data_IF_790041686014
#
_entry.id   IF_790041686014
#
_cell.length_a   1.000
_cell.length_b   1.000
_cell.length_c   1.000
_cell.angle_alpha   90.00
_cell.angle_beta   90.00
_cell.angle_gamma   90.00
#
_symmetry.space_group_name_H-M   'P 1'
#
loop_
_entity.id
_entity.type
_entity.pdbx_description
1 polymer ?
#
# COMPACT_ATOMS: atom_id res chain seq x y z
N UNK A 1 15.62 76.94 -64.78
CA UNK A 1 16.51 76.96 -63.01
C UNK A 1 15.37 77.22 -62.53
N UNK A 2 14.89 75.63 -61.94
CA UNK A 2 14.27 75.73 -61.23
C UNK A 2 14.96 75.25 -59.74
N UNK A 3 14.78 75.97 -59.07
CA UNK A 3 15.28 75.40 -57.21
C UNK A 3 14.43 74.62 -56.45
N UNK A 4 14.95 73.04 -56.37
CA UNK A 4 13.67 72.29 -54.97
C UNK A 4 13.30 72.84 -54.06
N UNK A 5 12.23 72.77 -53.67
CA UNK A 5 11.92 73.25 -52.31
C UNK A 5 12.56 72.42 -51.46
N UNK A 6 12.53 73.00 -50.22
CA UNK A 6 13.06 72.51 -48.40
C UNK A 6 12.27 71.15 -48.27
N UNK A 7 12.71 70.41 -48.23
CA UNK A 7 11.99 69.07 -46.92
C UNK A 7 11.37 69.50 -45.71
N UNK A 8 10.10 69.63 -45.25
CA UNK A 8 10.00 69.98 -44.15
C UNK A 8 10.14 69.22 -43.07
N UNK A 9 11.17 69.72 -41.87
CA UNK A 9 11.84 68.90 -40.58
C UNK A 9 10.23 68.10 -39.76
N UNK A 10 10.18 66.49 -40.02
CA UNK A 10 9.37 66.03 -39.42
C UNK A 10 9.59 65.97 -38.25
N UNK A 11 8.17 66.18 -37.52
CA UNK A 11 7.96 66.94 -36.18
C UNK A 11 8.56 65.77 -34.95
N UNK A 12 8.78 66.72 -34.16
CA UNK A 12 9.68 65.40 -32.57
C UNK A 12 8.91 64.25 -32.33
N UNK A 13 7.42 64.50 -32.65
CA UNK A 13 6.05 63.40 -32.12
C UNK A 13 6.12 62.50 -33.16
N UNK A 14 6.07 62.77 -34.62
CA UNK A 14 6.00 61.59 -35.75
C UNK A 14 7.85 61.10 -35.29
N UNK A 15 9.04 61.42 -35.13
CA UNK A 15 10.05 60.51 -35.16
C UNK A 15 10.09 59.43 -33.73
N UNK A 16 9.42 60.53 -32.74
CA UNK A 16 8.71 58.89 -31.81
C UNK A 16 7.75 57.90 -31.94
N UNK A 17 7.09 58.49 -32.56
CA UNK A 17 6.00 57.50 -33.04
C UNK A 17 6.53 56.56 -34.06
N UNK A 18 7.35 56.66 -34.89
CA UNK A 18 7.96 55.83 -35.63
C UNK A 18 9.10 54.72 -35.12
N UNK A 19 9.59 55.75 -34.27
CA UNK A 19 11.18 54.92 -33.31
C UNK A 19 10.32 53.62 -32.55
N UNK A 20 9.00 54.20 -31.85
CA UNK A 20 8.19 53.49 -30.96
C UNK A 20 7.65 51.51 -32.10
N UNK A 21 6.63 52.27 -32.80
CA UNK A 21 6.80 51.70 -34.31
C UNK A 21 7.92 50.38 -34.43
N UNK A 22 9.02 51.18 -35.01
CA UNK A 22 10.11 49.92 -35.59
C UNK A 22 10.54 49.24 -34.20
N UNK A 23 10.42 50.17 -32.65
CA UNK A 23 10.58 49.24 -31.81
C UNK A 23 9.83 48.37 -31.15
N UNK A 24 8.58 48.42 -31.96
CA UNK A 24 7.44 47.27 -32.00
C UNK A 24 7.46 45.82 -33.35
N UNK A 25 7.97 46.98 -33.76
CA UNK A 25 7.98 45.31 -35.18
C UNK A 25 9.32 44.76 -34.69
N UNK A 26 10.71 45.06 -34.26
CA UNK A 26 11.43 44.44 -34.14
C UNK A 26 11.02 43.55 -32.71
N UNK A 27 10.56 43.98 -32.06
CA UNK A 27 10.10 43.10 -30.66
C UNK A 27 9.11 41.87 -31.39
N UNK A 28 8.13 42.17 -31.63
CA UNK A 28 7.42 41.43 -32.82
C UNK A 28 8.21 40.11 -33.25
N UNK A 29 8.88 40.87 -34.16
CA UNK A 29 9.92 39.68 -35.27
C UNK A 29 10.89 38.82 -34.83
N UNK A 30 11.23 39.43 -33.78
CA UNK A 30 12.54 38.78 -32.66
C UNK A 30 11.88 37.51 -32.27
N UNK A 31 10.60 37.67 -31.28
CA UNK A 31 9.90 36.78 -30.73
C UNK A 31 9.23 35.84 -31.59
N UNK A 32 9.12 36.23 -32.88
CA UNK A 32 8.57 35.31 -33.31
C UNK A 32 9.63 34.55 -34.48
N UNK A 33 10.79 34.80 -34.59
CA UNK A 33 12.11 34.12 -35.19
C UNK A 33 12.13 32.94 -33.62
N UNK A 34 12.13 33.40 -32.60
CA UNK A 34 12.77 33.18 -31.25
C UNK A 34 11.74 31.65 -31.17
N UNK A 35 10.38 31.82 -31.25
CA UNK A 35 9.20 30.85 -31.33
C UNK A 35 9.48 29.72 -32.37
N UNK A 36 9.96 30.25 -33.62
CA UNK A 36 9.67 29.85 -35.11
C UNK A 36 11.14 28.94 -34.84
N UNK A 37 12.38 29.57 -34.20
CA UNK A 37 13.37 28.54 -34.13
C UNK A 37 13.99 28.01 -32.97
N UNK A 38 12.99 27.55 -32.30
CA UNK A 38 13.16 26.62 -30.93
C UNK A 38 13.66 25.64 -31.50
N UNK A 39 14.46 24.95 -30.41
CA UNK A 39 15.07 23.94 -30.75
C UNK A 39 14.31 22.98 -30.00
N UNK A 40 13.28 22.68 -29.34
CA UNK A 40 12.64 21.78 -28.88
C UNK A 40 11.26 21.16 -29.85
N UNK A 41 10.64 22.12 -30.41
CA UNK A 41 9.74 20.96 -31.60
C UNK A 41 10.29 21.07 -32.57
N UNK A 42 9.78 20.09 -34.03
CA UNK A 42 9.71 20.86 -35.23
C UNK A 42 8.74 21.40 -35.47
N UNK A 43 8.85 22.47 -36.32
CA UNK A 43 7.85 22.98 -37.04
C UNK A 43 8.44 23.27 -38.93
N UNK A 44 6.80 22.62 -38.98
CA UNK A 44 7.01 22.16 -40.74
C UNK A 44 5.72 22.90 -41.01
N UNK A 45 6.39 23.98 -41.94
CA UNK A 45 5.08 24.65 -42.68
C UNK A 45 5.02 24.36 -44.14
N UNK A 46 3.78 24.09 -45.14
CA UNK A 46 3.66 23.78 -46.23
C UNK A 46 2.64 24.87 -47.03
N UNK A 47 3.17 24.76 -48.12
CA UNK A 47 1.72 25.08 -49.48
C UNK A 47 0.59 24.28 -49.25
N UNK A 48 -0.29 24.43 -49.73
CA UNK A 48 -2.04 23.90 -50.29
C UNK A 48 -1.52 22.78 -50.77
N UNK A 49 -0.66 22.41 -51.51
CA UNK A 49 -0.25 21.15 -52.01
C UNK A 49 0.79 20.18 -51.39
N UNK A 50 0.96 20.66 -49.87
CA UNK A 50 1.73 19.88 -48.88
C UNK A 50 3.58 20.24 -48.99
N UNK A 51 3.68 20.62 -50.30
CA UNK A 51 5.24 21.02 -50.16
C UNK A 51 5.91 21.65 -49.11
N UNK A 52 6.74 21.57 -48.15
CA UNK A 52 7.65 22.23 -47.01
C UNK A 52 7.96 23.67 -47.57
N UNK A 53 7.51 24.60 -47.24
CA UNK A 53 7.91 25.57 -47.43
C UNK A 53 8.63 26.51 -45.95
N UNK A 54 8.47 26.15 -45.26
CA UNK A 54 9.57 26.20 -43.81
C UNK A 54 9.81 24.68 -43.02
N UNK A 55 10.79 25.04 -42.71
CA UNK A 55 11.37 24.16 -42.03
C UNK A 55 12.67 24.44 -40.68
N UNK A 56 11.81 24.26 -39.63
CA UNK A 56 12.72 25.11 -38.33
C UNK A 56 13.81 24.47 -37.54
N UNK A 57 14.81 25.29 -37.02
CA UNK A 57 15.85 24.68 -36.79
C UNK A 57 15.76 23.19 -35.86
N UNK A 58 14.64 23.23 -35.30
CA UNK A 58 13.61 21.93 -34.32
C UNK A 58 13.91 20.66 -35.25
N UNK A 59 12.87 21.18 -36.06
CA UNK A 59 13.03 19.86 -37.21
C UNK A 59 14.02 19.57 -37.69
N UNK A 60 15.41 20.27 -38.29
CA UNK A 60 16.57 20.19 -38.74
C UNK A 60 17.73 19.02 -37.98
N UNK A 61 17.41 19.62 -35.96
CA UNK A 61 17.74 18.42 -35.02
C UNK A 61 17.32 17.37 -35.01
N UNK A 62 15.44 17.62 -34.84
CA UNK A 62 14.57 16.30 -34.52
C UNK A 62 15.35 15.39 -35.71
N UNK A 63 14.95 15.51 -36.89
CA UNK A 63 14.80 14.50 -38.30
C UNK A 63 16.30 14.41 -39.13
N UNK A 64 16.87 15.17 -38.35
CA UNK A 64 18.24 15.17 -39.40
C UNK A 64 18.61 16.04 -40.63
N UNK A 65 17.34 16.33 -41.42
CA UNK A 65 17.68 17.10 -42.33
C UNK A 65 18.11 18.23 -42.78
N UNK A 66 18.87 18.76 -43.38
CA UNK A 66 18.42 20.31 -43.26
C UNK A 66 17.61 21.07 -44.23
N UNK A 67 17.20 21.77 -44.39
CA UNK A 67 16.38 22.93 -44.33
C UNK A 67 16.49 23.35 -46.42
N UNK A 68 17.78 23.32 -46.68
CA UNK A 68 17.83 23.40 -48.07
C UNK A 68 17.60 21.99 -49.01
N UNK A 69 17.75 21.17 -48.27
CA UNK A 69 17.24 19.70 -48.44
C UNK A 69 15.91 19.51 -49.05
N UNK A 70 15.09 19.63 -47.99
CA UNK A 70 13.78 19.48 -48.22
C UNK A 70 12.79 20.70 -48.77
N UNK A 71 12.82 22.08 -47.86
CA UNK A 71 12.41 23.35 -48.65
C UNK A 71 11.83 23.28 -50.35
N UNK A 72 10.70 23.22 -51.04
CA UNK A 72 10.87 23.24 -51.77
C UNK A 72 10.95 22.11 -53.05
N UNK A 73 10.86 21.03 -52.19
CA UNK A 73 11.46 19.70 -52.52
C UNK A 73 10.16 18.54 -52.20
N UNK A 74 10.07 18.40 -51.25
CA UNK A 74 9.65 16.98 -50.50
C UNK A 74 8.09 17.62 -49.49
N UNK A 75 7.00 16.61 -49.62
CA UNK A 75 5.98 16.83 -48.55
C UNK A 75 6.52 16.35 -47.38
N UNK A 76 5.40 16.56 -45.74
CA UNK A 76 5.31 15.93 -44.97
C UNK A 76 5.58 13.97 -44.94
N UNK A 77 4.99 13.98 -45.83
CA UNK A 77 4.42 12.31 -46.00
C UNK A 77 5.66 11.61 -46.74
N UNK A 78 6.89 12.20 -47.43
CA UNK A 78 8.06 11.69 -47.67
C UNK A 78 8.98 11.48 -46.62
N UNK A 79 8.87 11.70 -45.46
CA UNK A 79 9.33 11.74 -44.29
C UNK A 79 8.39 11.47 -43.39
N UNK A 80 7.78 10.69 -43.41
CA UNK A 80 6.68 10.11 -42.74
C UNK A 80 6.72 8.29 -43.02
N UNK A 81 5.91 7.75 -41.58
CA UNK A 81 6.07 5.95 -42.32
C UNK A 81 5.11 5.74 -43.10
N UNK A 82 5.34 5.48 -44.17
CA UNK A 82 4.43 4.97 -45.08
C UNK A 82 3.38 4.05 -44.59
N UNK A 83 3.33 2.86 -43.77
CA UNK A 83 2.25 2.21 -43.43
C UNK A 83 1.54 2.81 -42.23
N UNK A 84 1.99 3.94 -41.19
CA UNK A 84 0.97 4.46 -40.87
C UNK A 84 0.06 5.37 -41.45
N UNK A 85 0.68 5.83 -42.46
CA UNK A 85 0.12 6.38 -43.16
C UNK A 85 -1.12 6.42 -43.98
N UNK A 86 -0.99 5.13 -44.76
CA UNK A 86 -2.23 4.13 -45.22
C UNK A 86 -3.05 3.50 -43.91
N UNK A 87 -2.69 3.07 -42.71
CA UNK A 87 -3.37 3.06 -41.58
C UNK A 87 -4.08 4.37 -41.29
N UNK A 88 -4.00 5.23 -41.29
CA UNK A 88 -4.30 6.47 -40.61
C UNK A 88 -5.28 6.90 -41.90
N UNK A 89 -4.83 6.68 -42.89
CA UNK A 89 -5.88 7.22 -44.19
C UNK A 89 -7.14 6.11 -44.16
N UNK A 90 -6.80 5.12 -43.72
CA UNK A 90 -7.98 3.55 -43.84
C UNK A 90 -9.09 4.09 -42.65
N UNK A 91 -8.52 4.45 -41.51
CA UNK A 91 -9.26 4.69 -40.71
C UNK A 91 -9.77 6.29 -40.31
N UNK A 92 -8.97 6.99 -41.02
CA UNK A 92 -9.83 8.28 -41.03
C UNK A 92 -10.87 7.92 -42.21
N UNK A 93 -10.21 7.35 -43.10
CA UNK A 93 -12.38 7.42 -44.32
C UNK A 93 -12.79 6.27 -44.05
N UNK A 94 -12.67 5.86 -42.81
CA UNK A 94 -13.66 4.42 -42.05
C UNK A 94 -14.91 5.90 -40.66
N UNK A 95 -13.97 6.46 -40.41
CA UNK A 95 -14.53 7.62 -39.38
C UNK A 95 -15.60 8.73 -39.79
N UNK A 96 -14.97 9.28 -41.15
CA UNK A 96 -15.30 10.82 -41.57
C UNK A 96 -16.26 10.01 -43.02
N UNK A 97 -16.28 8.75 -42.89
CA UNK A 97 -17.64 8.17 -44.45
C UNK A 97 -17.24 9.17 -46.11
N UNK A 98 -15.75 8.96 -45.98
CA UNK A 98 -15.66 9.59 -46.62
C UNK A 98 -13.78 9.15 -47.28
N UNK A 99 -13.57 8.77 -48.81
CA UNK A 99 -12.12 8.22 -49.15
C UNK A 99 -11.30 9.40 -49.48
N UNK A 100 -10.03 8.71 -48.37
CA UNK A 100 -9.02 9.99 -47.95
C UNK A 100 -7.57 9.06 -48.60
N UNK A 101 -7.01 9.76 -49.29
CA UNK A 101 -5.60 8.82 -50.25
C UNK A 101 -4.58 9.12 -48.97
N UNK A 102 -4.28 7.83 -49.10
CA UNK A 102 -2.90 8.08 -48.12
C UNK A 102 -1.57 8.58 -48.87
N UNK A 103 -1.42 9.17 -47.75
CA UNK A 103 0.15 10.25 -47.58
C UNK A 103 -0.26 11.88 -47.21
N UNK A 104 0.49 12.93 -48.03
CA UNK A 104 -0.04 14.28 -47.13
C UNK A 104 -1.83 14.19 -47.07
N UNK A 105 -2.34 14.08 -47.70
CA UNK A 105 -3.69 14.28 -47.33
C UNK A 105 -4.15 13.74 -45.86
N UNK A 106 -4.15 12.34 -45.54
CA UNK A 106 -4.20 11.73 -44.68
C UNK A 106 -3.48 12.44 -43.38
N UNK A 107 -2.44 13.32 -43.21
CA UNK A 107 -2.39 13.94 -42.38
C UNK A 107 -2.46 15.35 -41.74
N UNK A 108 -3.47 15.49 -43.26
CA UNK A 108 -4.01 17.01 -42.91
C UNK A 108 -5.14 17.38 -43.38
N UNK A 109 -5.76 16.17 -43.00
CA UNK A 109 -7.68 15.98 -43.05
C UNK A 109 -8.58 17.06 -42.79
N UNK A 110 -8.51 16.57 -41.34
CA UNK A 110 -9.03 17.08 -39.83
C UNK A 110 -8.90 18.59 -40.29
N UNK A 111 -7.60 18.69 -39.94
CA UNK A 111 -7.30 20.15 -40.38
C UNK A 111 -7.67 21.58 -41.28
N UNK A 112 -8.01 20.75 -42.78
CA UNK A 112 -8.49 21.09 -43.74
C UNK A 112 -10.21 21.77 -43.54
N UNK A 113 -10.69 20.46 -42.49
CA UNK A 113 -11.83 20.94 -42.37
C UNK A 113 -12.73 21.66 -41.05
N UNK A 114 -11.14 22.52 -40.24
CA UNK A 114 -11.11 23.39 -39.16
C UNK A 114 -11.45 22.33 -37.67
N UNK A 115 -10.93 21.03 -37.97
CA UNK A 115 -10.85 20.24 -36.92
C UNK A 115 -9.75 20.07 -35.95
N UNK A 116 -9.32 20.45 -34.74
CA UNK A 116 -8.08 20.01 -33.98
C UNK A 116 -7.37 19.11 -34.66
N UNK A 117 -6.29 18.37 -34.99
CA UNK A 117 -5.60 17.11 -35.43
C UNK A 117 -4.38 16.97 -34.34
N UNK A 118 -4.39 16.30 -33.39
CA UNK A 118 -3.15 15.85 -32.48
C UNK A 118 -3.16 14.12 -32.60
N UNK A 119 -2.07 13.58 -33.20
CA UNK A 119 -1.85 12.32 -33.17
C UNK A 119 -0.33 11.62 -33.29
N UNK A 120 -0.37 10.74 -32.99
CA UNK A 120 1.24 9.99 -33.40
C UNK A 120 1.89 9.80 -34.30
N UNK A 121 2.92 9.85 -35.03
CA UNK A 121 3.49 9.82 -36.29
C UNK A 121 5.34 9.69 -35.84
N UNK A 122 5.21 8.58 -36.70
CA UNK A 122 6.35 7.96 -36.92
C UNK A 122 7.13 8.60 -38.01
N UNK A 123 8.39 9.50 -38.24
CA UNK A 123 9.18 10.10 -38.66
C UNK A 123 10.19 9.32 -39.17
N UNK A 124 10.76 9.50 -40.30
CA UNK A 124 12.03 8.57 -40.94
C UNK A 124 12.95 9.53 -41.07
N UNK A 125 13.97 9.45 -39.94
CA UNK A 125 15.23 10.60 -40.26
C UNK A 125 16.10 10.08 -41.57
N UNK A 126 17.08 11.36 -42.10
CA UNK A 126 17.59 11.31 -42.69
C UNK A 126 18.45 9.90 -42.89
N UNK A 127 19.01 9.87 -41.62
CA UNK A 127 19.66 8.56 -41.36
C UNK A 127 19.07 6.89 -41.50
N UNK A 128 17.65 7.26 -41.59
CA UNK A 128 16.47 6.34 -41.67
C UNK A 128 16.26 5.47 -40.26
N UNK A 129 16.58 5.95 -39.56
CA UNK A 129 16.26 5.84 -38.07
C UNK A 129 14.84 6.34 -37.51
N UNK A 130 14.09 5.63 -36.78
CA UNK A 130 12.66 6.32 -36.52
C UNK A 130 12.24 6.96 -35.54
N UNK A 131 11.78 8.03 -35.46
CA UNK A 131 11.53 9.09 -34.45
C UNK A 131 9.71 9.15 -34.17
N UNK A 132 9.51 8.28 -33.14
CA UNK A 132 7.65 8.55 -32.46
C UNK A 132 7.77 10.35 -32.02
N UNK A 133 7.02 10.83 -32.62
CA UNK A 133 6.78 12.48 -32.80
C UNK A 133 4.87 12.45 -32.25
N UNK A 134 4.73 13.31 -31.39
CA UNK A 134 3.34 13.65 -31.03
C UNK A 134 3.08 15.06 -32.37
N UNK A 135 2.05 14.74 -33.51
CA UNK A 135 2.12 15.71 -33.87
C UNK A 135 0.80 16.26 -33.99
N UNK A 136 0.95 18.05 -34.08
CA UNK A 136 -0.42 18.93 -33.70
C UNK A 136 -0.57 19.43 -35.27
N UNK A 137 -1.52 19.36 -35.95
CA UNK A 137 -1.63 20.19 -37.72
C UNK A 137 -3.04 20.88 -37.62
N UNK A 138 -2.33 22.42 -38.44
CA UNK A 138 -3.43 23.67 -38.03
C UNK A 138 -3.29 23.85 -40.23
N UNK A 139 -4.52 24.70 -40.51
CA UNK A 139 -4.50 24.84 -41.71
C UNK A 139 -4.08 26.38 -41.28
N UNK A 140 -3.23 27.47 -42.08
CA UNK A 140 -2.89 28.29 -42.42
C UNK A 140 -4.09 29.23 -43.78
N UNK A 141 -4.90 29.44 -42.86
CA UNK A 141 -5.85 30.82 -43.77
C UNK A 141 -5.39 31.80 -44.14
N UNK A 142 -5.73 32.11 -45.21
CA UNK A 142 -5.57 33.81 -45.47
C UNK A 142 -6.94 34.65 -45.36
N UNK A 143 -6.90 35.86 -45.53
CA UNK A 143 -8.21 36.94 -44.92
C UNK A 143 -9.27 36.49 -45.74
N UNK A 144 -9.69 35.75 -46.72
CA UNK A 144 -10.38 35.41 -47.18
C UNK A 144 -10.87 33.90 -46.60
N UNK A 145 -10.79 33.48 -45.72
CA UNK A 145 -10.51 32.07 -45.36
C UNK A 145 -10.20 31.26 -46.27
N UNK A 146 -9.48 31.08 -46.68
CA UNK A 146 -8.98 30.06 -47.75
C UNK A 146 -7.27 29.37 -47.52
N UNK A 147 -7.54 28.12 -46.88
CA UNK A 147 -6.70 27.61 -47.09
C UNK A 147 -5.17 27.92 -48.21
N UNK A 148 -4.15 28.20 -47.58
CA UNK A 148 -3.12 28.36 -48.31
C UNK A 148 -1.96 27.50 -47.89
N UNK A 149 -1.83 26.85 -46.78
CA UNK A 149 -1.00 25.53 -46.52
C UNK A 149 -1.46 25.41 -44.97
N UNK A 150 -0.60 24.31 -44.91
CA UNK A 150 -0.72 23.68 -43.06
C UNK A 150 0.63 23.96 -42.12
N UNK A 151 0.25 23.99 -40.60
CA UNK A 151 1.68 24.00 -40.05
C UNK A 151 1.42 22.81 -39.29
N UNK A 152 2.82 22.03 -39.51
CA UNK A 152 2.91 20.90 -38.66
C UNK A 152 3.99 20.99 -37.42
N UNK A 153 3.69 21.03 -36.15
CA UNK A 153 4.30 20.85 -35.28
C UNK A 153 4.25 19.70 -34.28
N UNK A 154 5.70 19.07 -34.07
CA UNK A 154 5.81 17.51 -33.69
C UNK A 154 7.10 17.93 -32.49
N UNK A 155 6.40 16.84 -31.72
CA UNK A 155 7.15 16.92 -30.38
C UNK A 155 7.89 15.39 -29.93
N UNK A 156 9.36 15.19 -30.00
CA UNK A 156 9.32 13.76 -29.62
C UNK A 156 9.32 13.44 -28.82
N UNK A 157 8.59 12.14 -28.69
CA UNK A 157 7.77 11.55 -28.08
C UNK A 157 8.43 10.32 -27.62
N UNK A 158 9.65 9.31 -27.97
CA UNK A 158 10.62 8.71 -28.26
C UNK A 158 10.70 8.33 -25.89
N UNK A 159 11.15 9.28 -25.71
CA UNK A 159 11.37 8.99 -23.81
C UNK A 159 9.97 8.79 -23.42
N UNK A 160 9.09 9.75 -23.32
CA UNK A 160 7.90 9.36 -22.97
C UNK A 160 7.44 7.29 -23.19
N UNK A 161 7.57 7.20 -24.49
CA UNK A 161 7.20 5.96 -24.46
C UNK A 161 8.29 4.94 -24.12
N UNK A 162 9.35 4.99 -23.99
CA UNK A 162 10.21 4.05 -23.33
C UNK A 162 9.77 4.26 -21.90
N UNK A 163 9.65 5.13 -21.36
CA UNK A 163 9.12 5.38 -19.61
C UNK A 163 7.70 4.96 -19.77
N UNK A 164 6.80 5.05 -20.22
CA UNK A 164 6.18 3.94 -20.02
C UNK A 164 5.93 2.36 -20.54
N UNK A 165 6.77 1.85 -21.41
CA UNK A 165 7.11 0.86 -22.01
C UNK A 165 8.09 0.09 -20.40
N UNK A 166 8.82 0.84 -19.69
CA UNK A 166 9.28 0.34 -18.50
C UNK A 166 8.48 0.45 -17.60
N UNK A 167 7.51 1.42 -16.90
CA UNK A 167 6.43 1.59 -16.16
C UNK A 167 5.41 -0.37 -16.35
N UNK A 168 5.12 -0.13 -17.58
CA UNK A 168 4.09 -1.43 -17.88
C UNK A 168 4.78 -2.63 -17.51
N UNK A 169 6.27 -2.49 -17.84
CA UNK A 169 7.09 -4.32 -17.49
C UNK A 169 7.03 -4.29 -16.08
N UNK A 170 7.78 -2.97 -15.56
CA UNK A 170 7.58 -2.89 -14.05
C UNK A 170 6.41 -3.63 -13.25
N UNK A 171 5.02 -2.89 -13.59
CA UNK A 171 3.77 -3.02 -13.40
C UNK A 171 3.90 -4.95 -13.22
N UNK A 172 4.00 -5.23 -14.28
CA UNK A 172 3.55 -7.00 -14.59
C UNK A 172 4.95 -7.95 -14.06
N UNK A 173 5.69 -7.40 -14.10
CA UNK A 173 7.07 -8.11 -12.88
C UNK A 173 6.19 -8.05 -11.08
N UNK A 174 5.56 -6.41 -11.10
CA UNK A 174 5.18 -6.86 -8.90
C UNK A 174 3.92 -7.72 -9.03
N UNK A 175 3.19 -7.75 -10.16
CA UNK A 175 2.02 -8.80 -10.18
C UNK A 175 2.32 -9.92 -10.35
N UNK A 176 3.36 -10.44 -11.08
CA UNK A 176 3.87 -11.61 -11.19
C UNK A 176 4.32 -12.21 -9.55
N UNK A 177 4.76 -11.62 -9.09
CA UNK A 177 5.43 -11.37 -8.12
C UNK A 177 4.36 -11.80 -6.82
N UNK A 178 3.47 -11.12 -6.58
CA UNK A 178 2.43 -10.75 -5.31
C UNK A 178 1.88 -12.55 -5.98
N UNK A 179 1.22 -12.83 -7.19
CA UNK A 179 0.67 -14.45 -7.44
C UNK A 179 1.68 -15.12 -6.61
N UNK A 180 2.88 -14.92 -7.08
CA UNK A 180 4.28 -16.16 -6.30
C UNK A 180 3.41 -15.99 -4.82
N UNK A 181 4.17 -15.13 -4.52
CA UNK A 181 3.79 -14.84 -2.93
C UNK A 181 2.46 -15.22 -2.02
N UNK A 182 0.88 -15.14 -2.58
CA UNK A 182 -0.24 -15.43 -2.26
C UNK A 182 -0.14 -17.36 -2.69
N UNK A 183 0.41 -17.35 -3.68
CA UNK A 183 0.62 -18.98 -3.66
C UNK A 183 1.37 -19.41 -2.77
N UNK A 184 2.61 -18.96 -2.53
CA UNK A 184 3.29 -19.52 -1.77
C UNK A 184 2.77 -19.74 -0.30
N UNK A 185 2.03 -18.53 0.07
CA UNK A 185 1.52 -18.07 1.67
C UNK A 185 0.57 -19.21 1.73
N UNK A 186 -0.44 -19.74 0.87
CA UNK A 186 -1.95 -20.59 0.30
C UNK A 186 -0.83 -21.91 1.12
N UNK A 187 0.01 -22.23 -0.07
CA UNK A 187 0.69 -23.88 0.02
C UNK A 187 1.33 -24.19 1.47
N UNK A 188 1.86 -22.70 2.25
CA UNK A 188 2.36 -22.82 3.49
C UNK A 188 1.20 -23.31 4.90
N UNK A 189 -0.31 -22.79 4.18
CA UNK A 189 -1.25 -22.64 5.70
C UNK A 189 -1.78 -24.25 4.95
N UNK A 190 -1.73 -24.23 4.18
CA UNK A 190 -2.62 -25.59 3.50
C UNK A 190 -1.55 -26.92 4.01
N UNK A 191 -0.17 -26.80 3.72
CA UNK A 191 0.89 -27.75 4.41
C UNK A 191 0.46 -27.86 5.98
N UNK A 192 0.40 -26.86 6.92
CA UNK A 192 0.70 -26.83 8.08
C UNK A 192 -0.80 -26.92 8.77
N UNK A 193 -1.88 -26.80 7.94
CA UNK A 193 -3.18 -27.23 8.51
C UNK A 193 -3.42 -29.12 8.32
N UNK A 194 -2.74 -29.38 6.77
CA UNK A 194 -2.84 -31.40 6.79
C UNK A 194 -1.99 -31.17 7.93
N UNK A 195 -0.53 -31.23 8.36
CA UNK A 195 0.18 -31.55 9.18
C UNK A 195 -0.34 -31.75 10.56
N UNK A 196 -0.85 -30.87 11.21
CA UNK A 196 -1.35 -30.53 12.42
C UNK A 196 -2.25 -31.59 12.40
N UNK A 197 -3.21 -32.12 11.60
CA UNK A 197 -4.42 -33.04 11.47
C UNK A 197 -3.63 -34.35 11.61
N UNK A 198 -2.84 -34.51 11.18
CA UNK A 198 -1.38 -35.45 11.06
C UNK A 198 -0.88 -35.85 12.26
N UNK A 199 -0.28 -34.77 12.69
CA UNK A 199 0.04 -34.56 14.37
C UNK A 199 -0.57 -35.18 15.25
N UNK A 200 -2.06 -34.54 15.49
CA UNK A 200 -2.86 -34.27 16.45
C UNK A 200 -3.64 -35.81 16.65
N UNK A 201 -3.26 -36.40 15.62
CA UNK A 201 -4.21 -37.78 15.85
C UNK A 201 -3.33 -38.58 16.62
N UNK A 202 -1.71 -39.25 15.96
CA UNK A 202 -1.03 -39.98 17.54
C UNK A 202 -0.76 -39.05 18.65
N UNK A 203 -0.98 -38.05 18.12
CA UNK A 203 -0.81 -37.53 20.36
C UNK A 203 -1.80 -37.40 21.15
N UNK A 204 -3.25 -36.99 20.60
CA UNK A 204 -4.53 -37.98 21.22
C UNK A 204 -4.61 -38.70 21.64
N UNK A 205 -3.75 -39.91 21.01
CA UNK A 205 -3.71 -41.44 21.48
C UNK A 205 -2.39 -41.57 22.61
N UNK A 206 -2.09 -40.61 22.63
CA UNK A 206 -0.81 -40.47 23.76
C UNK A 206 -1.30 -39.83 24.85
N UNK A 207 -2.08 -38.76 24.47
CA UNK A 207 -2.52 -37.97 25.99
C UNK A 207 -3.37 -38.85 26.30
N UNK A 208 -4.62 -39.62 25.83
CA UNK A 208 -5.59 -40.41 26.28
C UNK A 208 -5.61 -41.81 26.84
N UNK A 209 -4.27 -42.46 26.57
CA UNK A 209 -3.14 -43.41 27.05
C UNK A 209 -2.92 -42.88 28.30
N UNK A 210 -2.27 -42.06 28.26
CA UNK A 210 -1.20 -41.62 30.01
C UNK A 210 -2.43 -40.91 30.63
N UNK A 211 -3.43 -40.67 30.44
CA UNK A 211 -4.36 -40.26 31.10
C UNK A 211 -5.47 -41.18 31.96
N UNK A 212 -5.61 -42.39 31.21
CA UNK A 212 -6.34 -43.71 31.45
C UNK A 212 -5.24 -44.62 32.56
N UNK A 213 -3.62 -44.39 32.30
CA UNK A 213 -3.10 -44.99 32.89
C UNK A 213 -2.73 -43.81 34.47
N UNK A 214 -2.98 -42.47 34.32
CA UNK A 214 -2.37 -41.13 35.34
C UNK A 214 -3.88 -41.74 36.23
N UNK A 215 -4.71 -42.04 36.06
CA UNK A 215 -6.77 -42.22 36.54
C UNK A 215 -6.41 -43.25 37.44
N UNK A 216 -5.93 -44.21 37.12
CA UNK A 216 -5.51 -45.56 37.47
C UNK A 216 -6.69 -46.37 36.77
N UNK A 217 -7.08 -46.71 35.42
CA UNK A 217 -8.32 -47.32 35.23
C UNK A 217 -7.66 -48.54 34.41
N UNK A 218 -6.22 -48.92 34.26
CA UNK A 218 -5.84 -49.98 33.64
C UNK A 218 -4.81 -50.72 34.62
N UNK A 219 -5.05 -50.06 36.07
CA UNK A 219 -4.08 -50.82 36.97
C UNK A 219 -3.57 -50.46 38.26
N UNK A 220 -3.05 -50.32 38.98
CA UNK A 220 -2.19 -49.73 39.91
C UNK A 220 -0.91 -49.99 39.24
N UNK A 221 -0.12 -48.53 39.78
CA UNK A 221 0.97 -48.24 39.16
C UNK A 221 2.25 -48.10 40.80
N UNK A 222 3.18 -47.78 40.62
CA UNK A 222 4.47 -47.60 41.86
C UNK A 222 4.48 -46.14 41.14
N UNK A 223 4.79 -45.21 42.42
CA UNK A 223 4.74 -43.63 42.64
C UNK A 223 5.52 -43.46 40.92
N UNK A 224 6.59 -43.60 40.93
CA UNK A 224 7.92 -43.25 40.05
C UNK A 224 7.03 -43.70 38.78
N UNK A 225 6.25 -44.55 38.17
CA UNK A 225 5.88 -45.13 36.71
C UNK A 225 4.49 -43.76 36.89
N UNK A 226 3.46 -43.19 38.04
CA UNK A 226 2.53 -42.25 37.72
C UNK A 226 3.08 -41.17 37.36
N UNK A 227 4.50 -40.64 37.76
CA UNK A 227 5.12 -39.58 37.76
C UNK A 227 5.36 -39.69 36.50
N UNK A 228 5.86 -40.64 35.92
CA UNK A 228 6.38 -40.58 34.42
C UNK A 228 5.46 -40.54 33.69
N UNK A 229 4.29 -41.00 33.90
CA UNK A 229 2.98 -40.74 32.98
C UNK A 229 2.60 -39.70 33.16
N UNK A 230 2.53 -38.83 34.37
CA UNK A 230 1.96 -37.69 34.22
C UNK A 230 3.10 -36.66 33.73
N UNK A 231 4.17 -36.73 33.80
CA UNK A 231 5.33 -35.66 32.62
C UNK A 231 4.81 -36.26 31.60
N UNK A 232 4.51 -37.45 31.01
CA UNK A 232 4.29 -37.81 29.23
C UNK A 232 2.62 -37.09 29.05
N UNK A 233 2.25 -37.07 30.22
CA UNK A 233 0.74 -36.62 30.07
C UNK A 233 0.87 -34.51 29.91
N UNK A 234 1.25 -34.20 30.61
CA UNK A 234 1.75 -32.96 30.76
C UNK A 234 2.47 -32.63 29.00
N UNK A 235 3.49 -33.09 28.91
CA UNK A 235 4.02 -33.07 27.68
C UNK A 235 3.25 -32.99 26.27
N UNK A 236 2.38 -34.03 26.34
CA UNK A 236 1.68 -34.14 25.27
C UNK A 236 0.68 -32.87 25.18
N UNK A 237 -0.05 -32.76 26.37
CA UNK A 237 -1.26 -31.54 26.44
C UNK A 237 -0.56 -30.40 25.79
N UNK A 238 0.86 -30.29 26.27
CA UNK A 238 1.98 -29.24 25.98
C UNK A 238 2.10 -28.76 24.57
N UNK A 239 2.41 -29.89 23.81
CA UNK A 239 2.74 -30.24 22.11
C UNK A 239 1.14 -29.47 21.35
N UNK A 240 0.33 -30.48 21.87
CA UNK A 240 -0.78 -30.17 21.01
C UNK A 240 -1.38 -28.45 21.14
N UNK A 241 -1.12 -28.01 22.01
CA UNK A 241 -1.49 -26.60 22.43
C UNK A 241 -0.25 -25.89 21.08
N UNK A 242 0.63 -26.08 21.51
CA UNK A 242 1.72 -26.12 20.51
C UNK A 242 1.42 -25.86 19.23
N UNK A 243 0.49 -26.93 18.65
CA UNK A 243 0.82 -27.48 17.01
C UNK A 243 -0.61 -26.34 16.91
N UNK A 244 -1.56 -26.34 17.40
CA UNK A 244 -2.99 -25.56 17.88
C UNK A 244 -2.52 -23.38 17.32
N UNK A 245 -1.74 -23.36 18.21
CA UNK A 245 -1.30 -22.25 18.29
C UNK A 245 -0.70 -21.63 17.04
N UNK A 246 0.25 -22.48 16.67
CA UNK A 246 1.30 -22.36 15.03
C UNK A 246 0.37 -22.21 13.86
N UNK A 247 -0.99 -23.53 13.85
CA UNK A 247 -1.99 -23.53 13.07
C UNK A 247 -3.15 -22.17 13.32
N UNK A 248 -3.18 -21.28 14.55
CA UNK A 248 -4.09 -20.60 14.49
C UNK A 248 -3.34 -18.95 14.35
N UNK A 249 -2.09 -19.19 14.46
CA UNK A 249 -1.17 -18.08 13.96
C UNK A 249 -1.27 -17.98 12.45
N UNK A 250 -0.99 -18.98 11.48
CA UNK A 250 -0.78 -18.85 10.47
C UNK A 250 -1.98 -19.12 9.47
N UNK A 251 -3.44 -18.81 10.24
CA UNK A 251 -4.54 -18.82 9.65
C UNK A 251 -5.06 -17.08 9.33
N UNK A 252 -4.32 -17.09 10.59
CA UNK A 252 -4.43 -15.38 11.08
C UNK A 252 -3.20 -14.64 9.70
N UNK A 253 -2.47 -14.84 9.53
CA UNK A 253 -1.46 -14.42 8.96
C UNK A 253 -1.69 -14.71 7.31
N UNK A 254 -2.86 -15.47 6.88
CA UNK A 254 -2.76 -15.93 5.47
C UNK A 254 -4.42 -15.15 5.61
N UNK A 255 -4.98 -14.48 6.18
CA UNK A 255 -5.95 -13.45 5.99
C UNK A 255 -7.22 -14.80 6.19
N UNK A 256 -7.46 -16.10 6.21
CA UNK A 256 -8.32 -17.21 6.83
C UNK A 256 -9.29 -16.53 7.93
N UNK A 257 -8.60 -16.37 8.85
CA UNK A 257 -8.90 -16.72 10.03
C UNK A 257 -10.36 -15.19 9.92
N UNK A 258 -11.66 -15.68 10.31
CA UNK A 258 -12.95 -15.10 10.42
C UNK A 258 -12.99 -14.40 12.11
N UNK A 259 -14.04 -13.45 12.52
CA UNK A 259 -14.56 -13.15 13.87
C UNK A 259 -15.99 -13.51 13.66
N UNK A 260 -16.04 -14.53 15.02
CA UNK A 260 -17.04 -14.78 15.40
C UNK A 260 -17.46 -13.91 16.35
N UNK A 261 -18.19 -12.66 16.19
CA UNK A 261 -18.87 -11.98 17.22
C UNK A 261 -20.41 -12.40 17.62
N UNK A 262 -20.38 -12.25 18.71
CA UNK A 262 -21.52 -12.83 19.60
C UNK A 262 -21.52 -11.28 20.81
N UNK A 263 -22.53 -11.76 21.56
CA UNK A 263 -22.73 -11.15 22.68
C UNK A 263 -22.16 -11.57 23.69
N UNK A 264 -21.48 -10.74 24.05
CA UNK A 264 -20.50 -11.80 25.71
C UNK A 264 -20.49 -10.44 26.80
N UNK A 265 -20.59 -11.36 27.80
CA UNK A 265 -20.89 -10.48 29.64
C UNK A 265 -19.17 -10.82 29.83
N UNK A 266 -18.62 -9.41 29.97
CA UNK A 266 -17.07 -9.29 30.19
C UNK A 266 -16.75 -10.00 31.45
N UNK A 267 -17.54 -9.36 32.31
CA UNK A 267 -17.16 -9.23 33.94
C UNK A 267 -17.15 -11.54 34.15
N UNK A 268 -18.11 -12.50 33.41
CA UNK A 268 -17.83 -13.49 33.58
C UNK A 268 -16.68 -14.12 32.93
N UNK A 269 -16.35 -13.85 31.60
CA UNK A 269 -15.38 -14.25 30.36
C UNK A 269 -14.44 -13.82 31.38
N UNK A 270 -13.90 -12.89 32.10
CA UNK A 270 -12.70 -12.04 33.06
C UNK A 270 -12.59 -13.29 33.87
N UNK A 271 -13.53 -13.15 34.87
CA UNK A 271 -13.50 -13.91 35.71
C UNK A 271 -12.74 -15.42 35.80
N UNK A 272 -13.67 -16.14 34.83
CA UNK A 272 -13.56 -17.22 34.41
C UNK A 272 -12.25 -17.48 33.56
N UNK A 273 -11.13 -16.49 32.69
CA UNK A 273 -9.79 -16.80 32.58
C UNK A 273 -8.90 -16.27 33.89
N UNK A 274 -9.38 -15.96 34.97
CA UNK A 274 -8.25 -15.58 36.27
C UNK A 274 -8.59 -17.10 37.05
N UNK A 275 -9.81 -18.03 36.81
CA UNK A 275 -9.54 -19.24 37.36
C UNK A 275 -8.74 -20.22 36.72
N UNK A 276 -8.13 -19.92 35.83
CA UNK A 276 -7.64 -21.08 34.71
C UNK A 276 -6.33 -20.74 35.58
N UNK A 277 -5.64 -19.38 35.62
CA UNK A 277 -4.20 -19.51 36.22
C UNK A 277 -4.24 -19.55 37.97
N UNK A 278 -5.50 -19.18 38.18
CA UNK A 278 -5.13 -19.34 39.71
C UNK A 278 -4.67 -20.26 40.78
N UNK A 279 -4.53 -21.67 40.42
CA UNK A 279 -3.86 -22.57 40.64
C UNK A 279 -2.05 -22.51 40.74
N UNK A 280 -1.73 -22.12 39.20
CA UNK A 280 -0.61 -21.16 39.15
C UNK A 280 -0.09 -20.48 39.74
N UNK A 281 -0.51 -19.63 40.26
CA UNK A 281 -0.40 -18.33 40.59
C UNK A 281 -0.76 -18.32 42.56
N UNK A 282 -1.19 -19.20 42.96
CA UNK A 282 -1.40 -19.86 44.31
C UNK A 282 0.17 -20.75 44.35
N UNK A 283 0.47 -21.26 43.39
CA UNK A 283 1.63 -22.14 44.15
C UNK A 283 2.69 -21.25 44.15
N UNK A 284 2.83 -19.79 43.48
CA UNK A 284 3.49 -18.96 43.63
C UNK A 284 3.63 -18.25 44.59
N UNK A 285 2.58 -18.36 45.51
CA UNK A 285 1.43 -17.36 46.25
C UNK A 285 1.26 -15.50 45.16
N UNK A 286 1.15 -15.66 44.35
CA UNK A 286 1.12 -14.39 43.24
C UNK A 286 -0.52 -14.12 43.90
N UNK A 287 -0.85 -12.70 44.19
CA UNK A 287 -2.25 -11.98 44.64
C UNK A 287 -2.82 -11.72 42.66
N UNK A 288 -4.02 -12.45 43.02
CA UNK A 288 -4.62 -12.06 41.34
C UNK A 288 -5.52 -11.41 41.75
N UNK A 289 -5.48 -10.06 40.61
CA UNK A 289 -6.47 -8.83 41.34
C UNK A 289 -7.46 -8.50 39.71
N UNK A 290 -8.78 -8.50 40.05
CA UNK A 290 -9.91 -8.23 38.73
C UNK A 290 -10.22 -6.76 38.60
N UNK A 291 -10.16 -5.91 38.20
CA UNK A 291 -10.04 -4.27 38.05
C UNK A 291 -10.93 -4.37 36.98
N UNK A 292 -12.89 -4.37 37.09
CA UNK A 292 -13.15 -4.30 35.86
C UNK A 292 -14.94 -3.46 36.28
N UNK A 293 -15.13 -2.47 35.88
CA UNK A 293 -16.33 -1.28 36.13
C UNK A 293 -17.75 -1.90 35.84
N UNK A 294 -18.33 -1.92 36.51
CA UNK A 294 -19.44 -2.89 36.52
C UNK A 294 -20.46 -2.66 35.43
N UNK A 295 -20.33 -1.23 35.09
CA UNK A 295 -21.39 -1.01 33.80
C UNK A 295 -20.72 -1.05 32.02
N UNK A 296 -19.83 -2.09 32.31
CA UNK A 296 -19.40 -2.43 30.76
C UNK A 296 -20.65 -3.23 30.19
N UNK A 297 -21.39 -4.03 30.94
CA UNK A 297 -22.76 -4.98 30.69
C UNK A 297 -22.43 -5.89 29.46
N UNK A 298 -23.04 -6.12 28.13
CA UNK A 298 -23.22 -7.05 26.96
C UNK A 298 -21.43 -6.34 26.05
N UNK A 299 -21.24 -6.85 25.51
CA UNK A 299 -20.19 -6.09 24.45
C UNK A 299 -20.41 -7.36 23.46
N UNK A 300 -20.23 -6.66 22.07
CA UNK A 300 -19.92 -7.52 20.61
C UNK A 300 -18.52 -7.88 20.66
N UNK A 301 -17.94 -9.68 20.67
CA UNK A 301 -16.66 -9.81 20.61
C UNK A 301 -17.00 -10.96 20.27
N UNK A 302 -15.82 -11.81 19.78
CA UNK A 302 -15.22 -13.11 19.59
C UNK A 302 -14.94 -13.66 20.79
N UNK A 303 -15.97 -14.61 21.68
CA UNK A 303 -15.42 -14.95 22.93
C UNK A 303 -14.18 -15.73 23.06
N UNK A 304 -14.16 -16.42 22.17
CA UNK A 304 -12.93 -17.70 22.36
C UNK A 304 -11.49 -16.72 22.07
N UNK A 305 -11.25 -15.86 20.72
CA UNK A 305 -10.33 -15.24 20.48
C UNK A 305 -9.70 -14.30 21.85
N UNK A 306 -11.09 -13.22 22.46
CA UNK A 306 -10.81 -12.42 23.32
C UNK A 306 -10.37 -13.57 24.84
N UNK A 307 -10.65 -14.66 25.13
CA UNK A 307 -10.66 -15.55 26.15
C UNK A 307 -8.74 -15.60 25.99
N UNK A 308 -8.41 -15.88 24.37
CA UNK A 308 -6.67 -16.49 24.38
C UNK A 308 -6.03 -15.34 24.36
N UNK A 309 -6.60 -14.10 24.24
CA UNK A 309 -5.57 -12.65 24.32
C UNK A 309 -6.01 -12.67 25.72
N UNK A 310 -6.76 -12.66 26.48
CA UNK A 310 -6.81 -12.70 28.11
C UNK A 310 -5.52 -13.38 28.56
N UNK A 311 -6.03 -14.74 28.64
CA UNK A 311 -5.52 -16.07 28.96
C UNK A 311 -3.75 -15.61 28.48
N UNK A 312 -3.51 -15.75 27.53
CA UNK A 312 -1.88 -15.61 27.08
C UNK A 312 -0.87 -14.34 27.93
N UNK A 313 -1.85 -13.15 28.06
CA UNK A 313 -1.83 -12.04 28.97
C UNK A 313 -1.39 -12.50 30.43
N UNK A 314 -1.92 -13.23 30.81
CA UNK A 314 -2.45 -13.51 32.18
C UNK A 314 -1.26 -14.98 32.62
N UNK A 315 -1.66 -15.68 32.14
CA UNK A 315 -0.49 -16.89 31.84
C UNK A 315 0.87 -16.42 32.02
N UNK A 316 1.36 -15.59 30.95
CA UNK A 316 2.62 -14.21 30.87
C UNK A 316 2.81 -13.51 31.97
N UNK A 317 1.77 -12.96 32.53
CA UNK A 317 2.12 -12.35 33.71
C UNK A 317 2.46 -13.45 35.33
N UNK A 318 1.89 -14.35 35.08
CA UNK A 318 2.02 -15.66 36.49
C UNK A 318 3.43 -15.78 36.30
N UNK A 319 3.84 -16.13 35.09
CA UNK A 319 5.13 -17.08 34.91
C UNK A 319 6.56 -16.29 35.08
N UNK A 320 5.93 -15.21 34.94
CA UNK A 320 7.67 -14.15 35.02
C UNK A 320 7.55 -13.03 36.47
N UNK A 321 6.33 -13.35 36.81
CA UNK A 321 6.41 -12.65 38.31
C UNK A 321 7.20 -13.33 39.36
N UNK A 322 7.34 -12.62 40.51
CA UNK A 322 8.38 -13.17 41.38
C UNK A 322 7.53 -14.03 42.39
N UNK A 323 7.78 -14.68 43.56
CA UNK A 323 7.20 -15.49 44.79
C UNK A 323 6.43 -14.05 45.39
N UNK A 324 5.36 -14.09 45.90
CA UNK A 324 4.68 -13.44 46.55
C UNK A 324 4.15 -11.79 45.92
N UNK A 325 4.51 -12.01 44.62
CA UNK A 325 4.14 -11.18 43.49
C UNK A 325 2.51 -10.58 43.66
N UNK A 326 2.43 -9.62 42.69
CA UNK A 326 1.03 -8.86 41.97
C UNK A 326 0.60 -9.20 40.91
N UNK A 327 -0.37 -10.22 40.35
CA UNK A 327 -1.00 -9.35 38.84
C UNK A 327 -2.47 -9.07 38.71
N UNK A 328 -2.39 -8.06 38.12
CA UNK A 328 -3.88 -7.00 37.85
C UNK A 328 -4.54 -7.22 36.65
N UNK A 329 -5.22 -7.65 36.62
CA UNK A 329 -6.25 -7.63 35.50
C UNK A 329 -6.93 -6.39 35.19
N UNK A 330 -6.91 -5.32 34.60
CA UNK A 330 -7.95 -4.10 34.65
C UNK A 330 -8.28 -4.26 33.03
N UNK A 331 -9.29 -3.33 33.13
CA UNK A 331 -10.31 -3.45 32.09
C UNK A 331 -10.79 -2.30 32.20
N UNK A 332 -10.94 -1.35 31.14
CA UNK A 332 -11.55 0.25 30.83
C UNK A 332 -12.37 0.03 29.44
N UNK A 333 -12.98 1.06 29.28
CA UNK A 333 -13.23 2.13 27.46
C UNK A 333 -12.93 3.08 27.50
N UNK A 334 -12.06 3.15 26.59
CA UNK A 334 -11.22 4.06 26.13
C UNK A 334 -11.75 4.85 24.83
N UNK A 335 -11.37 6.13 25.11
CA UNK A 335 -11.26 6.88 23.62
C UNK A 335 -10.47 6.43 22.50
N UNK A 336 -10.48 6.52 21.21
CA UNK A 336 -9.77 6.29 20.08
C UNK A 336 -8.23 6.85 20.02
N UNK A 337 -8.70 8.15 20.77
CA UNK A 337 -7.19 9.13 21.04
C UNK A 337 -6.63 8.53 22.53
N UNK A 338 -6.85 7.63 23.21
CA UNK A 338 -6.32 7.38 24.02
C UNK A 338 -5.52 5.82 23.79
N UNK A 339 -6.26 5.21 22.80
CA UNK A 339 -5.14 3.87 22.52
C UNK A 339 -3.66 4.42 22.34
N UNK A 340 -3.02 3.03 23.00
CA UNK A 340 -1.60 3.04 22.48
C UNK A 340 -1.09 4.32 23.95
N UNK A 341 -1.79 4.84 24.85
CA UNK A 341 -1.22 5.33 25.78
C UNK A 341 -1.35 5.00 26.97
N UNK A 342 -0.13 4.22 27.62
CA UNK A 342 0.03 4.05 28.74
C UNK A 342 0.54 4.70 30.39
N UNK A 343 -0.60 5.18 30.69
CA UNK A 343 -0.28 6.21 31.87
C UNK A 343 1.03 5.78 32.55
N UNK A 344 1.97 6.53 33.16
CA UNK A 344 2.91 6.04 33.80
C UNK A 344 4.39 6.55 33.45
N UNK A 345 5.91 6.18 34.06
CA UNK A 345 6.73 6.83 33.76
C UNK A 345 7.78 5.47 33.05
N UNK A 346 7.24 4.84 32.81
CA UNK A 346 8.07 3.46 32.33
C UNK A 346 8.00 3.69 30.87
N UNK A 347 9.43 2.93 29.92
CA UNK A 347 9.35 3.07 28.71
C UNK A 347 8.47 1.93 27.90
N UNK A 348 8.05 2.66 26.93
CA UNK A 348 6.49 1.91 25.74
C UNK A 348 6.90 1.99 24.66
N UNK A 349 6.58 0.28 24.25
CA UNK A 349 6.29 0.34 23.09
C UNK A 349 4.99 -0.28 22.10
N UNK A 350 4.81 0.22 21.41
CA UNK A 350 3.19 0.12 20.87
C UNK A 350 2.96 -0.07 19.48
N UNK A 351 2.51 -0.67 18.91
CA UNK A 351 1.93 -1.12 17.75
C UNK A 351 1.45 0.31 16.97
N UNK A 352 1.28 0.43 15.58
CA UNK A 352 0.30 1.55 15.11
C UNK A 352 -1.08 1.06 15.22
N UNK A 353 -2.32 1.87 15.55
CA UNK A 353 -3.60 1.62 15.30
C UNK A 353 -4.01 1.31 13.92
N UNK A 354 -4.22 0.12 13.29
CA UNK A 354 -5.09 0.19 11.86
C UNK A 354 -6.21 1.69 11.72
N UNK A 355 -6.37 1.84 10.37
CA UNK A 355 -7.39 2.59 10.24
C UNK A 355 -8.90 2.42 10.93
N UNK A 356 -9.29 3.04 11.26
CA UNK A 356 -10.80 1.93 11.68
C UNK A 356 -11.62 3.01 12.09
N UNK A 357 -12.81 2.92 12.01
CA UNK A 357 -13.92 4.19 12.07
C UNK A 357 -14.11 3.76 13.41
N UNK A 358 -14.03 3.06 14.28
CA UNK A 358 -14.14 2.88 15.82
C UNK A 358 -13.91 3.83 16.56
N UNK A 359 -15.23 4.82 17.66
CA UNK A 359 -14.69 5.78 18.27
C UNK A 359 -14.18 5.31 19.39
N UNK A 360 -14.44 4.13 20.36
CA UNK A 360 -14.19 3.58 21.10
C UNK A 360 -13.94 2.10 21.15
N UNK A 361 -12.81 2.04 22.12
CA UNK A 361 -11.96 0.53 22.48
C UNK A 361 -12.62 0.08 23.55
N UNK A 362 -12.28 -1.43 23.98
CA UNK A 362 -12.24 -2.27 25.44
C UNK A 362 -10.49 -2.11 25.36
N UNK A 363 -9.92 -1.45 26.65
CA UNK A 363 -8.77 -1.77 27.17
C UNK A 363 -8.71 -3.04 28.18
N UNK A 364 -8.12 -4.18 27.42
CA UNK A 364 -7.62 -4.97 28.31
C UNK A 364 -5.89 -4.90 28.58
N UNK A 365 -6.01 -4.79 30.08
CA UNK A 365 -4.86 -4.52 30.57
C UNK A 365 -3.94 -5.56 31.91
N UNK A 366 -3.42 -6.29 31.30
CA UNK A 366 -2.30 -7.35 32.01
C UNK A 366 -1.08 -6.60 33.27
N UNK A 367 -1.40 -6.03 34.33
CA UNK A 367 -0.19 -5.66 34.78
C UNK A 367 1.00 -6.65 35.76
N UNK A 368 1.89 -6.99 36.11
CA UNK A 368 2.44 -7.80 36.87
C UNK A 368 3.93 -6.88 37.76
N UNK A 369 4.17 -7.15 38.83
CA UNK A 369 5.18 -6.90 39.37
C UNK A 369 6.33 -7.52 39.45
N UNK A 370 7.07 -8.43 38.12
CA UNK A 370 7.71 -9.63 38.63
C UNK A 370 9.24 -8.70 37.70
N UNK A 371 9.92 -9.83 37.37
CA UNK A 371 11.32 -9.39 36.16
C UNK A 371 11.35 -7.97 35.63
N UNK A 372 10.43 -7.31 35.22
CA UNK A 372 10.62 -6.08 33.77
C UNK A 372 10.96 -6.84 32.23
N UNK A 373 11.33 -6.22 31.49
CA UNK A 373 12.14 -6.02 30.60
C UNK A 373 13.11 -4.60 30.02
N UNK A 374 13.48 -5.43 29.60
CA UNK A 374 14.73 -4.06 29.18
C UNK A 374 14.20 -3.26 27.75
N UNK A 375 14.42 -1.93 27.71
CA UNK A 375 13.71 -1.10 26.58
C UNK A 375 14.02 -1.77 25.21
N UNK A 376 15.23 -2.43 25.05
CA UNK A 376 15.66 -3.09 23.86
C UNK A 376 15.45 -4.17 23.06
N UNK A 377 14.71 -4.89 24.25
CA UNK A 377 13.83 -6.17 23.82
C UNK A 377 12.43 -6.36 23.64
N UNK A 378 11.79 -4.83 24.43
CA UNK A 378 10.45 -4.98 24.10
C UNK A 378 9.70 -5.05 22.57
N UNK A 379 10.85 -4.50 21.32
CA UNK A 379 10.15 -4.74 19.99
C UNK A 379 10.57 -6.12 19.73
N UNK A 380 11.20 -7.39 20.51
CA UNK A 380 11.43 -8.42 20.08
C UNK A 380 9.90 -9.58 20.72
N UNK A 381 9.63 -8.60 21.98
CA UNK A 381 8.25 -9.28 22.81
C UNK A 381 6.89 -10.28 21.35
N UNK A 382 6.61 -9.12 20.37
CA UNK A 382 5.07 -9.40 19.43
C UNK A 382 5.85 -10.47 18.34
N UNK A 383 7.17 -11.10 18.42
CA UNK A 383 7.72 -11.76 16.88
C UNK A 383 7.21 -12.90 17.59
N UNK A 384 6.83 -13.61 16.32
CA UNK A 384 6.45 -15.22 16.94
C UNK A 384 8.06 -16.22 17.09
N UNK A 385 7.86 -16.81 17.71
CA UNK A 385 9.16 -17.62 18.21
C UNK A 385 10.38 -17.29 18.98
N UNK A 386 10.21 -15.55 18.90
CA UNK A 386 10.74 -14.98 19.90
C UNK A 386 10.93 -15.27 20.86
N UNK A 387 12.47 -15.41 21.68
CA UNK A 387 12.23 -15.19 23.57
C UNK A 387 13.83 -14.33 23.79
N UNK A 388 13.56 -13.73 25.08
CA UNK A 388 14.31 -12.86 25.16
C UNK A 388 15.39 -13.79 26.26
N UNK A 389 16.30 -13.69 26.24
CA UNK A 389 17.77 -14.31 26.44
C UNK A 389 17.67 -15.49 26.79
N UNK A 390 18.73 -16.41 26.49
CA UNK A 390 19.16 -17.44 26.71
C UNK A 390 19.33 -17.89 28.52
N UNK A 391 19.78 -17.80 29.17
CA UNK A 391 19.58 -17.60 30.64
C UNK A 391 18.33 -17.87 31.45
N UNK A 392 17.64 -16.54 31.33
CA UNK A 392 16.10 -17.15 31.40
C UNK A 392 15.05 -18.12 30.45
N UNK A 393 15.67 -18.30 29.68
CA UNK A 393 14.90 -18.96 28.86
C UNK A 393 14.73 -20.32 29.31
N UNK A 394 16.29 -20.50 29.95
CA UNK A 394 16.29 -22.29 30.72
C UNK A 394 15.43 -22.37 32.14
N UNK A 395 15.02 -20.91 32.77
CA UNK A 395 14.78 -21.22 34.17
C UNK A 395 12.95 -21.05 33.44
N UNK A 396 12.23 -20.73 32.32
CA UNK A 396 10.66 -20.93 32.20
C UNK A 396 10.96 -21.14 30.98
N UNK A 397 10.19 -22.00 31.04
CA UNK A 397 10.02 -22.73 29.31
C UNK A 397 8.76 -21.74 28.97
N UNK A 398 9.21 -21.82 27.59
CA UNK A 398 7.76 -20.92 26.63
C UNK A 398 7.96 -21.29 24.97
N UNK A 399 7.01 -21.22 24.10
CA UNK A 399 6.85 -21.48 22.83
C UNK A 399 7.22 -19.81 22.11
N UNK A 400 7.37 -19.00 22.78
CA UNK A 400 7.29 -17.53 21.78
C UNK A 400 6.28 -17.17 21.18
N UNK A 401 5.48 -18.19 20.96
CA UNK A 401 4.23 -17.63 20.30
C UNK A 401 2.80 -16.77 21.09
N UNK A 402 2.54 -16.78 22.51
CA UNK A 402 1.34 -16.44 23.05
C UNK A 402 0.98 -14.95 22.64
N UNK A 403 2.38 -14.14 22.98
CA UNK A 403 2.20 -12.60 22.34
C UNK A 403 2.38 -12.11 21.35
N UNK A 404 2.64 -12.99 20.27
CA UNK A 404 2.51 -13.02 18.71
C UNK A 404 0.68 -13.39 18.98
N UNK A 405 0.44 -14.22 18.99
CA UNK A 405 -0.95 -14.44 19.47
C UNK A 405 -1.71 -13.46 19.40
N UNK A 406 -1.18 -12.60 20.56
CA UNK A 406 -2.02 -11.38 21.21
C UNK A 406 -2.13 -10.24 20.31
N UNK A 407 -1.21 -10.50 19.43
CA UNK A 407 -0.75 -9.05 18.47
C UNK A 407 -2.14 -9.47 17.36
N UNK A 408 -1.53 -10.47 16.83
CA UNK A 408 -2.60 -10.72 15.31
C UNK A 408 -3.69 -10.94 15.62
N UNK A 409 -4.04 -11.50 16.77
CA UNK A 409 -5.82 -11.58 17.70
C UNK A 409 -6.63 -9.65 17.82
N UNK A 410 -5.52 -9.04 18.17
CA UNK A 410 -6.06 -7.85 18.53
C UNK A 410 -5.91 -7.11 17.19
N UNK A 411 -5.19 -7.20 16.39
CA UNK A 411 -5.15 -7.15 14.75
C UNK A 411 -6.34 -7.62 13.98
N UNK A 412 -6.72 -8.56 14.09
CA UNK A 412 -7.98 -9.39 13.25
C UNK A 412 -8.96 -8.68 13.96
N UNK A 413 -9.49 -8.32 15.11
CA UNK A 413 -10.06 -7.63 15.56
C UNK A 413 -10.40 -5.96 15.08
N UNK A 414 -9.78 -5.49 14.23
CA UNK A 414 -9.25 -4.13 14.29
C UNK A 414 -8.53 -3.28 15.76
N UNK A 415 -7.65 -3.98 15.95
CA UNK A 415 -7.13 -3.50 17.40
C UNK A 415 -5.73 -3.31 17.58
N UNK A 416 -5.02 -2.60 18.52
CA UNK A 416 -3.50 -2.36 18.91
C UNK A 416 -3.05 -3.14 19.75
N UNK A 417 -2.10 -3.65 20.09
CA UNK A 417 -1.43 -3.86 21.39
C UNK A 417 -0.17 -2.82 21.73
N UNK A 418 -0.15 -3.32 22.87
CA UNK A 418 1.33 -2.37 23.88
C UNK A 418 2.18 -3.01 24.95
N UNK A 419 3.39 -2.91 24.97
CA UNK A 419 3.96 -2.62 26.55
C UNK A 419 4.65 -1.74 27.05
N UNK A 420 4.47 -1.75 28.75
CA UNK A 420 5.10 -0.91 28.82
C UNK A 420 5.78 -1.16 30.04
N UNK A 421 7.18 -1.68 30.09
CA UNK A 421 7.97 -2.00 31.20
C UNK A 421 9.20 -1.41 31.67
N UNK A 422 9.94 -1.63 32.71
CA UNK A 422 11.19 -1.67 33.34
C UNK A 422 11.81 -2.56 34.15
N UNK A 423 12.92 -3.05 33.57
CA UNK A 423 13.59 -4.00 34.39
C UNK A 423 13.62 -3.84 35.93
N UNK A 424 13.15 -5.21 36.62
CA UNK A 424 12.96 -5.05 38.19
C UNK A 424 12.02 -4.94 38.52
N UNK A 425 11.31 -4.22 38.02
CA UNK A 425 10.10 -3.40 38.38
C UNK A 425 8.30 -4.18 37.90
N UNK A 426 8.63 -4.86 36.94
CA UNK A 426 7.45 -5.55 36.31
C UNK A 426 6.83 -4.96 34.84
N UNK A 427 5.92 -5.57 34.09
CA UNK A 427 5.30 -5.20 33.44
C UNK A 427 3.70 -4.64 33.13
N UNK A 428 3.74 -3.75 32.35
CA UNK A 428 2.15 -3.82 32.06
C UNK A 428 1.88 -4.32 30.26
N UNK A 429 1.32 -5.11 29.79
CA UNK A 429 0.70 -5.87 28.73
C UNK A 429 -0.68 -5.00 28.09
N UNK A 430 -1.04 -4.85 26.73
CA UNK A 430 -2.48 -3.90 26.85
C UNK A 430 -2.76 -4.21 25.46
N UNK A 431 -3.68 -4.32 25.01
CA UNK A 431 -4.59 -5.04 24.27
C UNK A 431 -5.88 -4.01 23.99
N UNK A 432 -6.09 -3.31 23.13
CA UNK A 432 -7.46 -2.69 22.56
C UNK A 432 -7.63 -3.69 21.10
N UNK A 433 -9.38 -3.59 22.20
CA UNK A 433 -10.44 -3.85 20.89
C UNK A 433 -11.06 -3.11 20.65
N UNK A 434 -11.94 -2.95 19.61
CA UNK A 434 -12.80 -1.59 19.01
C UNK A 434 -14.23 -2.21 19.43
N UNK A 435 -15.10 -1.77 20.12
CA UNK A 435 -16.63 -1.60 20.91
C UNK A 435 -17.24 -1.56 19.38
N UNK A 436 -18.20 -2.74 19.31
CA UNK A 436 -19.27 -2.82 18.42
C UNK A 436 -20.33 -2.42 19.60
N UNK A 437 -21.12 -1.15 18.99
CA UNK A 437 -22.25 -0.68 19.92
C UNK A 437 -23.50 -1.01 18.48
N UNK A 438 -24.38 -1.82 19.31
CA UNK A 438 -25.33 -2.20 18.62
C UNK A 438 -25.89 -0.45 18.75
N UNK A 439 -27.09 -0.04 17.87
CA UNK A 439 -27.76 1.01 17.46
C UNK A 439 -28.55 1.04 19.06
N UNK A 440 -29.04 1.46 20.00
CA UNK A 440 -29.89 1.72 20.72
C UNK A 440 -30.81 1.41 19.85
N UNK A 441 -31.80 0.76 20.13
CA UNK A 441 -33.05 0.15 19.54
C UNK A 441 -34.09 1.73 19.93
N UNK A 442 -34.43 2.71 19.43
CA UNK A 442 -35.15 3.45 19.66
C UNK A 442 -36.16 3.29 20.20
N UNK A 443 -36.99 2.84 21.31
CA UNK A 443 -38.28 2.35 21.25
C UNK A 443 -38.96 3.39 20.89
N UNK A 444 -39.93 3.69 20.05
CA UNK A 444 -40.86 4.68 20.25
C UNK A 444 -41.78 4.98 21.48
N UNK A 445 -41.41 5.92 22.28
CA UNK A 445 -42.05 6.34 23.41
C UNK A 445 -43.59 6.61 23.32
N UNK A 446 -44.33 5.78 23.38
CA UNK A 446 -46.11 5.97 23.47
C UNK A 446 -46.34 6.75 24.54
#
# INVERSE_FOLDING_TARGET
MDKPLPEQPQSRAEKIVEFKRQKTLLKTGALQDAIFNSAYFSSIATDEKGVIQIFNVGAERMLGYAAADVVNRITPADISDPVELITRAAALSLELDTPITPGFEALVFKASRGIEDIYELTYIRQDGSRLSAMVSVTALRNRHDTIIGYLLIGTDNTARKQEEAERKGFERALEEKNLELEHASHMKSEFLATMSHELRTPLNAVIGFSEALKDGLVGEMSATQREYIGDIFTSGQHLLSLINDILDLSKVEAGMMELELESVELAGLLANSLLIVREKAALQRIQLKLECPDNLGHLKLDLRKTKQIVYNLLANAVKFSEHGSSVTLTVRQVSREQVGQIPGDWPVYRFALPESQYPQFLELSVSDTGIGIAEDDMGKLFKAFSQIDSSLARKFEGTGLGLAMVKQLAELHGGSVAVASREGCGARFVAWLPLHREPEASWPRS
#
